data_IF_649264768603
#
_entry.id   IF_649264768603
#
_cell.length_a   1.000
_cell.length_b   1.000
_cell.length_c   1.000
_cell.angle_alpha   90.00
_cell.angle_beta   90.00
_cell.angle_gamma   90.00
#
_symmetry.space_group_name_H-M   'P 1'
#
loop_
_entity.id
_entity.type
_entity.pdbx_description
1 polymer ?
#
# COMPACT_ATOMS: atom_id res chain seq x y z
N UNK A 1 20.46 25.39 -38.47
CA UNK A 1 20.24 24.52 -37.74
C UNK A 1 21.53 23.34 -37.04
N UNK A 2 23.01 23.92 -37.41
CA UNK A 2 24.02 23.32 -37.04
C UNK A 2 24.04 24.12 -35.03
N UNK A 3 23.92 25.02 -34.92
CA UNK A 3 24.37 26.28 -33.65
C UNK A 3 23.00 25.48 -32.47
N UNK A 4 22.23 24.91 -32.68
CA UNK A 4 21.26 24.28 -31.66
C UNK A 4 22.04 22.86 -31.17
N UNK A 5 22.81 22.27 -31.86
CA UNK A 5 23.87 20.87 -31.83
C UNK A 5 24.68 20.74 -30.35
N UNK A 6 25.30 22.14 -30.51
CA UNK A 6 26.32 22.14 -29.40
C UNK A 6 25.80 22.41 -27.97
N UNK A 7 25.04 22.90 -27.87
CA UNK A 7 24.90 22.94 -26.18
C UNK A 7 23.98 21.46 -25.66
N UNK A 8 23.65 20.67 -26.70
CA UNK A 8 22.53 19.50 -26.50
C UNK A 8 24.07 18.84 -26.25
N UNK A 9 24.99 18.01 -26.71
CA UNK A 9 26.40 17.50 -26.42
C UNK A 9 27.14 17.72 -25.46
N UNK A 10 26.99 18.97 -24.87
CA UNK A 10 27.60 19.64 -23.62
C UNK A 10 26.79 19.13 -22.54
N UNK A 11 25.52 19.20 -22.81
CA UNK A 11 24.64 18.60 -21.63
C UNK A 11 24.14 16.91 -21.36
N UNK A 12 24.98 16.25 -22.32
CA UNK A 12 24.83 14.78 -22.00
C UNK A 12 25.38 14.54 -20.99
N UNK A 13 26.83 14.82 -20.98
CA UNK A 13 27.34 14.05 -20.12
C UNK A 13 27.27 14.81 -18.32
N UNK A 14 26.87 16.02 -18.48
CA UNK A 14 26.11 16.55 -17.27
C UNK A 14 24.57 15.59 -16.34
N UNK A 15 23.69 14.95 -17.89
CA UNK A 15 22.82 14.20 -17.87
C UNK A 15 23.35 12.94 -17.36
N UNK A 16 24.18 12.37 -17.96
CA UNK A 16 25.01 10.90 -17.49
C UNK A 16 25.32 10.68 -16.34
N UNK A 17 26.00 11.75 -15.80
CA UNK A 17 27.14 12.13 -14.73
C UNK A 17 25.91 12.09 -13.47
N UNK A 18 24.57 12.96 -13.87
CA UNK A 18 23.86 12.68 -12.35
C UNK A 18 23.01 11.26 -12.76
N UNK A 19 23.14 10.42 -13.63
CA UNK A 19 22.34 9.25 -13.55
C UNK A 19 23.89 8.62 -12.96
N UNK A 20 24.91 8.34 -13.11
CA UNK A 20 25.66 7.86 -12.35
C UNK A 20 26.43 8.28 -11.19
N UNK A 21 25.83 9.48 -10.76
CA UNK A 21 26.31 9.58 -9.07
C UNK A 21 24.69 9.12 -8.28
N UNK A 22 23.69 9.33 -9.03
CA UNK A 22 22.45 8.68 -8.50
C UNK A 22 22.78 7.47 -8.06
N UNK A 23 23.06 6.50 -9.04
CA UNK A 23 23.06 4.67 -8.95
C UNK A 23 24.53 4.88 -7.83
N UNK A 24 25.41 5.39 -7.88
CA UNK A 24 26.33 4.92 -6.97
C UNK A 24 25.96 5.77 -5.49
N UNK A 25 25.50 6.89 -5.63
CA UNK A 25 24.76 7.24 -4.44
C UNK A 25 23.98 5.98 -3.61
N UNK A 26 23.06 5.53 -4.79
CA UNK A 26 21.89 4.15 -4.18
C UNK A 26 22.70 2.99 -3.84
N UNK A 27 23.86 2.93 -4.45
CA UNK A 27 24.30 1.31 -4.11
C UNK A 27 25.20 2.24 -3.01
N UNK A 28 25.87 2.52 -2.80
CA UNK A 28 26.49 3.05 -1.43
C UNK A 28 25.08 3.07 -0.37
N UNK A 29 24.21 3.73 -0.33
CA UNK A 29 23.05 3.52 0.77
C UNK A 29 21.94 2.19 0.73
N UNK A 30 22.02 1.65 -0.66
CA UNK A 30 21.67 0.28 -0.10
C UNK A 30 22.03 -0.39 0.67
N UNK A 31 23.22 -0.93 1.21
CA UNK A 31 23.22 -1.47 2.51
C UNK A 31 22.36 -0.94 3.73
N UNK A 32 22.59 0.50 4.45
CA UNK A 32 21.87 0.88 5.18
C UNK A 32 20.67 1.01 4.56
N UNK A 33 20.17 1.16 3.97
CA UNK A 33 18.55 1.10 3.41
C UNK A 33 17.79 -0.58 3.50
N UNK A 34 18.98 -1.54 3.42
CA UNK A 34 18.38 -3.01 3.50
C UNK A 34 19.19 -3.30 4.88
N UNK A 35 19.97 -3.38 4.95
CA UNK A 35 19.75 -3.57 6.65
C UNK A 35 18.87 -2.49 7.51
N UNK A 36 18.84 -1.42 7.40
CA UNK A 36 17.77 -0.95 7.97
C UNK A 36 15.98 -1.76 7.32
N UNK A 37 15.86 -2.15 6.56
CA UNK A 37 14.25 -2.88 6.54
C UNK A 37 14.52 -4.17 7.01
N UNK A 38 15.76 -4.48 7.20
CA UNK A 38 16.30 -6.32 7.46
C UNK A 38 16.27 -6.06 9.51
N UNK A 39 16.74 -4.82 9.73
CA UNK A 39 16.53 -4.89 10.83
C UNK A 39 14.85 -4.36 11.25
N UNK A 40 14.56 -3.72 10.81
CA UNK A 40 12.84 -2.85 10.61
C UNK A 40 12.27 -4.40 11.09
N UNK A 41 12.35 -5.61 9.85
CA UNK A 41 11.87 -6.35 9.48
C UNK A 41 11.81 -7.46 10.87
N UNK A 42 13.06 -7.43 11.43
CA UNK A 42 13.52 -8.51 12.49
C UNK A 42 13.05 -7.70 14.08
N UNK A 43 12.46 -6.40 14.10
CA UNK A 43 12.71 -6.08 15.53
C UNK A 43 11.16 -5.06 15.24
N UNK A 44 10.67 -5.36 14.27
CA UNK A 44 9.30 -5.52 14.52
C UNK A 44 8.62 -6.72 14.41
N UNK A 45 8.38 -6.68 16.38
CA UNK A 45 8.15 -7.61 16.61
C UNK A 45 7.03 -8.42 16.24
N UNK A 46 7.02 -9.48 16.32
CA UNK A 46 5.35 -10.09 15.31
C UNK A 46 4.24 -10.13 16.48
N UNK A 47 4.46 -10.37 17.90
CA UNK A 47 4.42 -9.17 18.70
C UNK A 47 2.93 -7.85 18.81
N UNK A 48 3.59 -6.92 17.51
CA UNK A 48 2.74 -5.97 17.21
C UNK A 48 2.05 -6.21 15.86
N UNK A 49 2.90 -6.81 15.22
CA UNK A 49 1.66 -7.59 13.46
C UNK A 49 0.85 -8.20 14.14
N UNK A 50 0.59 -9.02 15.26
CA UNK A 50 -0.13 -10.03 15.92
C UNK A 50 -1.52 -8.95 16.62
N UNK A 51 -0.86 -7.97 17.33
CA UNK A 51 -2.03 -6.66 17.71
C UNK A 51 -2.41 -6.04 17.09
N UNK A 52 -1.88 -6.21 15.49
CA UNK A 52 -2.36 -5.07 14.51
C UNK A 52 -3.72 -5.68 13.98
N UNK A 53 -3.03 -7.39 13.83
CA UNK A 53 -3.83 -8.35 13.44
C UNK A 53 -5.56 -8.29 13.55
N UNK A 54 -5.06 -9.01 15.23
CA UNK A 54 -6.07 -9.39 16.40
C UNK A 54 -7.12 -7.77 16.08
N UNK A 55 -6.59 -6.23 15.93
CA UNK A 55 -7.10 -5.20 15.98
C UNK A 55 -8.12 -5.41 14.27
N UNK A 56 -7.79 -5.76 13.49
CA UNK A 56 -8.19 -5.63 12.14
C UNK A 56 -9.63 -6.49 11.77
N UNK A 57 -9.11 -7.84 12.89
CA UNK A 57 -10.08 -8.78 12.90
C UNK A 57 -11.02 -8.19 13.64
N UNK A 58 -11.32 -7.67 15.07
CA UNK A 58 -12.31 -7.07 15.26
C UNK A 58 -13.13 -5.67 14.44
N UNK A 59 -12.30 -5.17 13.84
CA UNK A 59 -12.84 -4.22 13.07
C UNK A 59 -13.51 -4.83 11.69
N UNK A 60 -13.02 -5.71 11.38
CA UNK A 60 -13.83 -6.43 10.23
C UNK A 60 -14.97 -6.72 11.00
N UNK A 61 -15.37 -7.97 11.85
CA UNK A 61 -16.47 -8.48 12.63
C UNK A 61 -17.20 -7.35 12.24
N UNK A 62 -17.01 -6.76 13.21
CA UNK A 62 -17.92 -5.05 13.48
C UNK A 62 -18.61 -4.61 12.81
N UNK A 63 -17.41 -4.38 11.35
CA UNK A 63 -18.20 -3.53 9.99
C UNK A 63 -19.15 -4.45 9.73
N UNK A 64 -19.37 -5.98 9.50
CA UNK A 64 -19.81 -6.90 8.71
C UNK A 64 -21.02 -6.96 9.64
N UNK A 65 -21.21 -7.09 11.05
CA UNK A 65 -22.00 -7.23 12.22
C UNK A 65 -22.94 -5.63 11.81
N UNK A 66 -22.53 -4.80 11.61
CA UNK A 66 -23.31 -3.52 11.17
C UNK A 66 -23.62 -3.55 10.08
N UNK A 67 -23.31 -3.95 9.22
CA UNK A 67 -23.79 -3.94 7.50
C UNK A 67 -25.23 -5.06 7.39
N UNK A 68 -24.97 -6.30 8.34
CA UNK A 68 -25.98 -7.05 8.71
C UNK A 68 -27.10 -6.12 9.23
N UNK A 69 -26.87 -5.58 10.49
CA UNK A 69 -27.96 -4.78 10.85
C UNK A 69 -29.13 -3.25 10.09
N UNK A 70 -27.70 -3.07 9.90
CA UNK A 70 -28.70 -2.20 8.63
C UNK A 70 -29.41 -2.86 7.25
N UNK A 71 -29.00 -3.72 7.35
CA UNK A 71 -29.51 -4.61 5.92
C UNK A 71 -30.95 -4.95 6.57
N UNK A 72 -31.40 -5.40 8.03
CA UNK A 72 -32.44 -5.94 8.77
C UNK A 72 -33.03 -5.01 8.85
N UNK A 73 -32.77 -3.75 9.38
CA UNK A 73 -33.58 -2.51 9.12
C UNK A 73 -34.02 -1.99 8.12
N UNK A 74 -33.38 -2.13 6.87
CA UNK A 74 -33.92 -1.65 5.76
C UNK A 74 -34.88 -2.71 5.15
N UNK A 75 -35.06 -3.76 5.51
CA UNK A 75 -35.54 -5.28 5.07
C UNK A 75 -37.40 -4.76 6.12
N UNK A 76 -36.96 -4.20 7.81
CA UNK A 76 -38.04 -3.99 8.10
C UNK A 76 -38.72 -2.72 7.84
N UNK A 77 -38.24 -2.03 7.44
CA UNK A 77 -38.90 -0.53 6.31
C UNK A 77 -39.77 -1.02 5.39
N UNK A 78 -38.90 -2.05 4.15
CA UNK A 78 -39.42 -2.25 2.72
C UNK A 78 -39.59 -3.49 2.98
N UNK A 79 -40.39 -4.33 3.30
CA UNK A 79 -40.40 -5.85 3.50
C UNK A 79 -40.36 -6.16 1.65
N UNK A 80 -41.00 -5.51 0.69
CA UNK A 80 -41.37 -6.09 -0.78
C UNK A 80 -40.19 -5.89 -1.40
N UNK A 81 -39.17 -4.96 -0.69
CA UNK A 81 -37.76 -4.90 -1.53
C UNK A 81 -36.47 -5.34 -0.92
N UNK A 82 -37.05 -6.26 -0.09
CA UNK A 82 -35.55 -7.08 0.68
C UNK A 82 -35.41 -8.37 0.20
N UNK A 83 -33.56 -8.38 -0.22
CA UNK A 83 -33.02 -8.80 -0.78
C UNK A 83 -32.06 -9.67 0.10
N UNK A 84 -31.96 -10.74 -0.06
CA UNK A 84 -31.07 -11.56 0.65
C UNK A 84 -29.47 -11.05 1.13
N UNK A 85 -28.83 -11.15 2.40
CA UNK A 85 -27.87 -10.31 2.55
C UNK A 85 -26.34 -11.48 2.49
N UNK A 86 -25.71 -11.18 0.99
CA UNK A 86 -24.88 -12.33 0.37
C UNK A 86 -23.82 -12.01 1.31
N UNK A 87 -23.82 -11.51 2.73
CA UNK A 87 -22.41 -11.72 3.53
C UNK A 87 -21.55 -11.09 2.92
N UNK A 88 -19.89 -10.98 3.92
CA UNK A 88 -18.38 -10.64 3.08
C UNK A 88 -18.06 -12.14 2.52
N UNK A 89 -17.69 -12.16 1.32
CA UNK A 89 -17.12 -13.24 0.85
C UNK A 89 -15.61 -12.85 0.31
N UNK A 90 -15.22 -14.04 0.93
CA UNK A 90 -13.51 -13.63 0.90
C UNK A 90 -13.06 -13.19 -0.24
N UNK A 91 -13.75 -13.87 -1.65
CA UNK A 91 -13.25 -13.13 -2.82
C UNK A 91 -13.51 -11.69 -3.41
N UNK A 92 -13.92 -10.62 -1.72
CA UNK A 92 -14.20 -9.65 -2.10
C UNK A 92 -13.31 -8.67 -2.34
N UNK A 93 -12.64 -7.95 -3.08
CA UNK A 93 -11.86 -7.13 -2.81
C UNK A 93 -11.90 -6.57 -1.90
N UNK A 94 -10.78 -6.03 -0.89
CA UNK A 94 -10.84 -5.30 0.48
C UNK A 94 -11.18 -4.00 0.22
#
# INVERSE_FOLDING_TARGET
MRKLLLPIVIALPLLSGGCIAKTAWDVATLPVKAGSQAVDWTTTSQEESDRNYGKKMREKEAKEGKERRKREKECKKNPDNCQSYDGYRASDPE
#
